data_IF_436979263315
#
_entry.id   IF_436979263315
#
_cell.length_a   1.000
_cell.length_b   1.000
_cell.length_c   1.000
_cell.angle_alpha   90.00
_cell.angle_beta   90.00
_cell.angle_gamma   90.00
#
_symmetry.space_group_name_H-M   'P 1'
#
loop_
_entity.id
_entity.type
_entity.pdbx_description
1 polymer ?
#
# COMPACT_ATOMS: atom_id res chain seq x y z
N UNK A 1 -4.00 16.69 51.28
CA UNK A 1 -4.27 16.23 49.55
C UNK A 1 -3.89 14.82 49.12
N UNK A 2 -4.86 14.36 48.80
CA UNK A 2 -5.01 12.99 48.07
C UNK A 2 -4.51 12.54 47.03
N UNK A 3 -3.24 12.22 46.58
CA UNK A 3 -2.43 11.63 45.85
C UNK A 3 -3.37 11.01 44.69
N UNK A 4 -3.63 11.29 43.39
CA UNK A 4 -4.31 10.28 42.71
C UNK A 4 -3.28 9.39 41.89
N UNK A 5 -3.73 8.21 42.18
CA UNK A 5 -2.69 7.62 41.68
C UNK A 5 -2.37 7.79 40.37
N UNK A 6 -1.57 7.79 39.95
CA UNK A 6 -1.03 8.01 38.28
C UNK A 6 -1.65 7.00 37.54
N UNK A 7 -2.57 6.78 36.67
CA UNK A 7 -2.83 6.27 35.97
C UNK A 7 -2.07 6.18 34.63
N UNK A 8 -1.19 5.25 34.22
CA UNK A 8 -1.03 4.76 33.37
C UNK A 8 -1.82 4.36 32.36
N UNK A 9 -2.04 4.84 31.19
CA UNK A 9 -2.84 4.74 30.22
C UNK A 9 -2.22 3.34 29.63
N UNK A 10 -2.62 2.02 29.57
CA UNK A 10 -2.75 1.75 28.41
C UNK A 10 -2.20 2.37 27.21
N UNK A 11 -1.62 1.70 26.38
CA UNK A 11 -1.05 2.66 25.12
C UNK A 11 -2.74 3.60 24.64
N UNK A 12 -2.05 5.33 24.73
CA UNK A 12 -2.87 5.79 24.20
C UNK A 12 -3.39 5.85 23.04
N UNK A 13 -4.82 6.35 22.27
CA UNK A 13 -4.96 5.96 20.92
C UNK A 13 -4.58 6.65 19.93
N UNK A 14 -3.88 7.72 19.99
CA UNK A 14 -2.35 8.45 19.34
C UNK A 14 -1.37 7.29 19.07
N UNK A 15 -0.63 6.64 19.84
CA UNK A 15 0.08 5.99 20.18
C UNK A 15 -0.23 4.83 19.28
N UNK A 16 -1.43 4.15 19.76
CA UNK A 16 -2.00 2.46 18.85
C UNK A 16 -2.22 3.17 17.42
N UNK A 17 -2.79 4.21 17.02
CA UNK A 17 -3.19 4.53 15.63
C UNK A 17 -1.60 5.04 14.65
N UNK A 18 -0.75 5.74 15.82
CA UNK A 18 0.57 6.16 14.98
C UNK A 18 1.01 4.63 15.05
N UNK A 19 1.11 3.85 15.84
CA UNK A 19 1.67 1.92 15.46
C UNK A 19 1.07 1.55 14.50
N UNK A 20 -0.42 1.83 14.08
CA UNK A 20 -0.77 1.37 12.64
C UNK A 20 -0.28 1.70 11.65
N UNK A 21 -0.84 3.16 11.42
CA UNK A 21 0.02 3.92 10.53
C UNK A 21 1.46 3.50 9.93
N UNK A 22 2.32 3.32 11.06
CA UNK A 22 3.43 3.05 10.82
C UNK A 22 3.67 1.79 10.09
N UNK A 23 3.57 0.66 10.80
CA UNK A 23 2.94 -0.67 10.41
C UNK A 23 2.43 -0.73 8.72
N UNK A 24 1.55 0.13 8.58
CA UNK A 24 0.77 0.51 7.40
C UNK A 24 1.71 0.95 6.07
N UNK A 25 2.73 1.83 6.58
CA UNK A 25 3.90 2.21 5.46
C UNK A 25 4.90 1.86 5.16
N UNK A 26 5.85 0.61 6.39
CA UNK A 26 6.08 -0.64 5.93
C UNK A 26 5.77 -1.56 5.24
N UNK A 27 4.73 -1.64 5.57
CA UNK A 27 3.55 -2.73 4.38
C UNK A 27 3.34 -2.36 3.03
N UNK A 28 3.40 -0.92 2.91
CA UNK A 28 3.36 -0.75 1.55
C UNK A 28 4.59 -0.71 1.03
N UNK A 29 5.68 -0.33 1.29
CA UNK A 29 6.80 -0.81 0.54
C UNK A 29 7.15 -2.13 0.26
N UNK A 30 6.57 -3.05 1.18
CA UNK A 30 6.59 -4.57 0.82
C UNK A 30 5.88 -4.85 -0.47
N UNK A 31 4.43 -4.33 -0.32
CA UNK A 31 3.92 -4.61 -0.99
C UNK A 31 4.36 -4.15 -2.23
N UNK A 32 4.99 -2.47 -2.63
CA UNK A 32 5.80 -2.07 -3.99
C UNK A 32 7.01 -2.86 -4.26
N UNK A 33 7.28 -3.69 -3.13
CA UNK A 33 8.42 -4.24 -3.73
C UNK A 33 7.90 -5.45 -4.67
N UNK A 34 6.62 -6.19 -4.07
CA UNK A 34 6.21 -7.41 -4.76
C UNK A 34 5.63 -7.08 -6.12
N UNK A 35 4.71 -5.78 -6.13
CA UNK A 35 4.22 -5.89 -7.39
C UNK A 35 5.10 -5.16 -8.31
N UNK A 36 6.02 -4.86 -7.96
CA UNK A 36 6.85 -4.25 -8.93
C UNK A 36 7.89 -5.69 -9.34
N UNK A 37 8.32 -6.62 -8.80
CA UNK A 37 8.66 -8.01 -8.87
C UNK A 37 7.84 -8.62 -9.90
N UNK A 38 6.07 -8.39 -9.47
CA UNK A 38 5.33 -8.99 -10.52
C UNK A 38 5.06 -8.42 -11.57
N UNK A 39 5.21 -7.00 -11.68
CA UNK A 39 5.28 -6.38 -13.33
C UNK A 39 6.11 -6.71 -14.26
N UNK A 40 7.68 -7.03 -13.40
CA UNK A 40 8.77 -7.26 -14.37
C UNK A 40 8.38 -9.28 -14.74
N UNK A 41 8.04 -9.47 -14.14
CA UNK A 41 7.45 -11.21 -14.79
C UNK A 41 6.90 -10.93 -15.64
N UNK A 42 5.40 -10.08 -15.58
CA UNK A 42 4.60 -9.96 -16.66
C UNK A 42 4.40 -9.35 -17.93
N UNK A 43 6.13 -8.12 -17.51
CA UNK A 43 6.45 -7.84 -19.04
C UNK A 43 7.52 -8.65 -19.73
N UNK A 44 7.77 -9.13 -18.70
CA UNK A 44 8.95 -10.47 -19.65
C UNK A 44 8.63 -11.45 -20.03
N UNK A 45 7.13 -12.07 -19.53
CA UNK A 45 6.39 -13.10 -20.70
C UNK A 45 5.54 -12.43 -21.39
N UNK A 46 4.96 -11.17 -21.40
CA UNK A 46 3.93 -10.54 -22.17
C UNK A 46 4.34 -10.04 -23.77
N UNK A 47 5.62 -9.21 -23.29
CA UNK A 47 6.42 -8.71 -24.28
C UNK A 47 6.07 -7.28 -23.97
N UNK A 48 5.21 -6.82 -23.26
CA UNK A 48 4.53 -5.41 -22.44
C UNK A 48 5.46 -4.37 -22.18
N UNK A 49 5.59 -3.37 -22.96
CA UNK A 49 6.24 -2.16 -22.59
C UNK A 49 5.85 -1.98 -20.85
N UNK A 50 7.31 -0.87 -20.44
CA UNK A 50 7.15 -0.57 -19.17
C UNK A 50 5.79 0.88 -19.09
N UNK A 51 4.94 0.93 -18.09
CA UNK A 51 4.17 1.81 -17.73
C UNK A 51 4.69 3.40 -17.57
N UNK A 52 3.79 4.25 -18.12
CA UNK A 52 4.97 5.84 -17.69
C UNK A 52 3.25 6.53 -17.06
N UNK A 53 2.17 5.66 -16.73
CA UNK A 53 1.69 6.06 -15.74
C UNK A 53 1.91 6.81 -14.77
N UNK A 54 2.63 6.33 -13.81
CA UNK A 54 3.21 7.19 -12.51
C UNK A 54 3.53 8.10 -12.43
N UNK A 55 4.35 8.60 -13.80
CA UNK A 55 5.20 9.88 -13.78
C UNK A 55 4.06 10.63 -15.29
N UNK A 56 3.06 10.43 -15.49
CA UNK A 56 2.19 11.09 -16.41
C UNK A 56 1.48 11.36 -15.36
N UNK A 57 1.42 10.67 -14.29
CA UNK A 57 0.06 11.39 -12.73
C UNK A 57 0.95 12.04 -12.12
N UNK A 58 2.64 11.99 -11.87
CA UNK A 58 3.43 13.30 -11.06
C UNK A 58 3.15 14.39 -11.97
N UNK A 59 3.24 14.07 -13.37
CA UNK A 59 3.58 15.69 -13.94
C UNK A 59 2.40 16.17 -14.11
N UNK A 60 1.25 15.41 -13.83
CA UNK A 60 -0.38 16.48 -13.83
C UNK A 60 -0.40 17.37 -12.67
N UNK A 61 0.04 16.56 -11.22
CA UNK A 61 -0.26 16.59 -9.97
C UNK A 61 0.89 17.63 -9.42
N UNK A 62 1.74 17.56 -9.55
CA UNK A 62 2.94 18.30 -9.49
C UNK A 62 4.01 19.30 -10.33
N UNK A 63 3.45 19.43 -11.64
CA UNK A 63 3.50 20.22 -12.58
C UNK A 63 5.23 19.91 -13.34
N UNK A 64 5.83 18.89 -12.90
CA UNK A 64 7.63 18.82 -12.84
C UNK A 64 7.72 18.17 -13.99
N UNK A 65 8.75 19.08 -15.07
CA UNK A 65 8.74 18.36 -16.10
C UNK A 65 10.29 17.84 -16.11
N UNK A 66 10.89 16.33 -16.27
CA UNK A 66 11.89 16.24 -16.03
C UNK A 66 12.59 16.35 -17.40
N UNK A 67 14.11 16.81 -17.34
CA UNK A 67 14.58 17.04 -18.09
C UNK A 67 15.73 15.88 -19.68
N UNK A 68 15.09 15.44 -18.88
CA UNK A 68 16.04 14.06 -19.88
C UNK A 68 15.49 12.59 -19.44
N UNK A 69 15.56 11.80 -20.19
CA UNK A 69 15.61 9.95 -19.98
C UNK A 69 15.44 9.62 -18.75
N UNK A 70 16.73 10.15 -18.62
CA UNK A 70 17.09 9.29 -17.19
C UNK A 70 16.38 9.77 -15.89
N UNK A 71 16.24 11.04 -16.09
CA UNK A 71 15.40 12.01 -14.92
C UNK A 71 13.87 11.71 -14.64
N UNK A 72 13.71 11.06 -15.93
CA UNK A 72 11.39 10.67 -16.18
C UNK A 72 11.85 9.46 -15.48
N UNK A 73 13.31 8.28 -16.02
CA UNK A 73 12.72 6.77 -15.21
C UNK A 73 13.16 7.23 -14.12
N UNK A 74 14.20 8.13 -12.95
CA UNK A 74 14.33 8.47 -11.89
C UNK A 74 12.96 8.84 -11.13
N UNK A 75 12.19 9.48 -11.58
CA UNK A 75 11.11 10.22 -11.55
C UNK A 75 9.91 8.92 -11.47
N UNK A 76 10.06 8.12 -12.55
CA UNK A 76 9.04 7.11 -12.08
C UNK A 76 8.94 6.44 -11.39
N UNK A 77 10.14 6.08 -10.71
CA UNK A 77 10.38 4.72 -9.84
C UNK A 77 10.32 5.30 -8.80
N UNK A 78 10.52 6.76 -8.32
CA UNK A 78 10.47 7.78 -7.15
C UNK A 78 9.09 7.57 -6.74
N UNK A 79 8.04 7.95 -7.58
CA UNK A 79 6.87 8.46 -7.77
C UNK A 79 5.95 6.59 -7.04
N UNK A 80 6.44 5.95 -8.10
CA UNK A 80 6.17 4.57 -7.68
C UNK A 80 6.57 4.19 -6.56
N UNK A 81 7.23 4.06 -5.81
CA UNK A 81 7.92 3.82 -4.86
C UNK A 81 7.05 4.66 -3.10
N UNK A 82 7.08 6.46 -3.85
CA UNK A 82 6.40 6.76 -2.89
C UNK A 82 4.76 6.42 -2.56
N UNK A 83 3.78 6.88 -3.67
CA UNK A 83 2.68 6.15 -4.08
C UNK A 83 2.34 4.66 -3.47
N UNK A 84 3.30 4.00 -3.66
CA UNK A 84 2.99 2.31 -3.43
C UNK A 84 3.22 2.00 -1.52
N UNK A 85 3.89 2.88 -1.29
CA UNK A 85 4.54 3.60 0.11
C UNK A 85 2.88 3.65 1.00
N UNK A 86 2.37 5.28 0.08
CA UNK A 86 1.61 5.81 0.60
C UNK A 86 0.06 4.74 0.74
N UNK A 87 0.25 4.28 -0.29
CA UNK A 87 -1.20 3.26 -0.12
C UNK A 87 -1.39 2.24 0.93
N UNK A 88 -0.05 2.00 1.83
CA UNK A 88 -0.22 1.14 2.88
C UNK A 88 -0.81 1.25 3.71
N UNK A 89 -1.11 3.06 4.08
CA UNK A 89 -1.95 3.76 5.00
C UNK A 89 -3.15 3.07 4.97
N UNK A 90 -3.66 2.62 4.13
CA UNK A 90 -5.13 2.07 3.94
C UNK A 90 -5.23 1.16 4.98
N UNK A 91 -3.97 0.18 4.71
CA UNK A 91 -4.19 -0.89 5.64
C UNK A 91 -4.05 -0.79 7.25
N UNK A 92 -3.18 0.45 7.41
CA UNK A 92 -3.43 1.48 8.98
C UNK A 92 -4.48 1.53 9.11
N UNK A 93 -5.56 2.40 8.49
CA UNK A 93 -6.43 2.80 8.42
C UNK A 93 -7.62 1.98 8.97
N UNK A 94 -7.97 1.07 8.41
CA UNK A 94 -8.77 -0.28 8.45
C UNK A 94 -8.53 -0.59 9.72
N UNK A 95 -7.04 -1.07 9.78
CA UNK A 95 -6.79 -1.71 11.40
C UNK A 95 -7.71 -0.47 12.70
N UNK A 96 -7.00 1.19 12.52
CA UNK A 96 -7.75 1.96 13.54
C UNK A 96 -9.39 2.07 13.35
N UNK A 97 -9.96 1.66 12.30
CA UNK A 97 -11.56 1.32 12.32
C UNK A 97 -11.72 -0.01 12.38
N UNK A 98 -10.43 -0.92 13.63
CA UNK A 98 -11.05 -2.06 14.35
C UNK A 98 -10.78 -3.12 12.89
N UNK A 99 -10.99 -3.01 11.50
CA UNK A 99 -11.09 -4.42 10.58
C UNK A 99 -9.81 -5.03 10.48
N UNK A 100 -9.99 -6.49 10.31
CA UNK A 100 -8.79 -6.85 10.47
C UNK A 100 -8.75 -8.33 9.70
N UNK A 101 -7.09 -8.75 9.39
CA UNK A 101 -7.25 -10.68 8.84
C UNK A 101 -8.04 -10.42 6.97
N UNK A 102 -8.31 -11.42 6.73
CA UNK A 102 -8.71 -11.36 5.64
C UNK A 102 -9.64 -10.60 4.67
N UNK A 103 -10.54 -10.03 5.57
CA UNK A 103 -11.51 -8.74 5.07
C UNK A 103 -10.78 -7.38 4.84
N UNK A 104 -9.70 -6.66 5.95
CA UNK A 104 -8.87 -6.16 5.63
C UNK A 104 -8.05 -6.30 4.60
N UNK A 105 -7.67 -6.80 4.43
CA UNK A 105 -6.75 -7.30 2.70
C UNK A 105 -7.94 -7.09 1.55
N UNK A 106 -8.85 -7.56 1.64
CA UNK A 106 -10.24 -7.97 0.16
C UNK A 106 -10.28 -6.29 0.54
N UNK A 107 -10.67 -5.33 1.52
CA UNK A 107 -10.45 -3.68 1.45
C UNK A 107 -10.10 -3.17 1.09
N UNK A 108 -8.16 -3.73 1.51
CA UNK A 108 -7.68 -2.86 0.99
C UNK A 108 -7.13 -3.44 -0.35
N UNK A 109 -6.89 -4.27 -1.04
CA UNK A 109 -6.88 -4.25 -2.64
C UNK A 109 -8.07 -3.95 -3.15
N UNK A 110 -9.65 -3.56 -2.86
CA UNK A 110 -10.44 -2.94 -3.88
C UNK A 110 -10.62 -1.64 -3.55
N UNK A 111 -9.87 -1.16 -2.12
CA UNK A 111 -9.90 0.60 -2.67
C UNK A 111 -8.39 1.01 -3.47
N UNK A 112 -7.42 0.24 -3.65
CA UNK A 112 -6.38 0.11 -4.09
C UNK A 112 -6.75 0.09 -5.78
N UNK A 113 -7.98 -0.68 -6.22
CA UNK A 113 -8.03 -0.80 -7.30
C UNK A 113 -9.04 0.21 -7.69
N UNK A 114 -9.66 0.69 -6.34
CA UNK A 114 -11.06 1.51 -6.81
C UNK A 114 -10.08 2.91 -7.00
N UNK A 115 -9.01 3.32 -6.69
CA UNK A 115 -8.01 4.51 -6.77
C UNK A 115 -7.68 4.43 -8.08
N UNK A 116 -7.37 3.56 -8.76
CA UNK A 116 -6.75 3.40 -10.13
C UNK A 116 -7.87 3.85 -11.24
N UNK A 117 -8.91 2.96 -11.13
CA UNK A 117 -10.32 3.44 -12.03
C UNK A 117 -10.82 4.95 -11.57
N UNK A 118 -10.59 5.86 -10.65
CA UNK A 118 -11.39 6.42 -10.16
C UNK A 118 -10.24 7.60 -10.70
N UNK A 119 -9.05 7.73 -10.64
CA UNK A 119 -7.73 8.61 -10.03
C UNK A 119 -7.48 8.99 -11.46
N UNK A 120 -7.01 7.92 -12.43
CA UNK A 120 -6.89 7.93 -13.85
C UNK A 120 -7.27 8.37 -14.88
N UNK A 121 -8.69 8.00 -15.01
CA UNK A 121 -9.86 8.93 -15.62
C UNK A 121 -10.00 10.34 -15.75
N UNK A 122 -9.61 10.69 -14.09
CA UNK A 122 -10.15 12.19 -13.46
C UNK A 122 -8.68 12.92 -14.29
N UNK A 123 -7.73 12.55 -14.15
CA UNK A 123 -6.09 13.05 -14.59
C UNK A 123 -6.14 13.20 -16.05
N UNK A 124 -7.15 12.21 -16.71
CA UNK A 124 -6.82 12.32 -18.37
C UNK A 124 -5.87 11.40 -18.56
N UNK A 125 -5.87 10.40 -17.96
CA UNK A 125 -4.08 9.81 -18.26
C UNK A 125 -4.83 8.06 -19.04
N UNK A 126 -6.03 8.02 -18.47
CA UNK A 126 -6.91 7.05 -19.62
C UNK A 126 -8.23 7.19 -19.61
N UNK A 127 -9.30 6.36 -20.43
CA UNK A 127 -10.37 6.38 -21.06
C UNK A 127 -10.95 6.35 -19.78
N UNK A 128 -12.12 6.48 -19.25
CA UNK A 128 -13.16 5.87 -18.54
C UNK A 128 -13.10 4.52 -18.16
N UNK A 129 -13.05 3.70 -16.83
CA UNK A 129 -12.91 2.28 -16.75
C UNK A 129 -13.59 1.27 -17.42
N UNK A 130 -14.97 2.56 -17.69
CA UNK A 130 -15.87 1.16 -18.51
C UNK A 130 -15.05 0.51 -20.24
N UNK A 131 -14.26 1.62 -20.08
CA UNK A 131 -14.08 1.71 -21.88
C UNK A 131 -12.30 0.53 -22.10
N UNK A 132 -12.30 0.21 -20.71
CA UNK A 132 -10.71 -0.68 -20.55
C UNK A 132 -10.91 -1.62 -21.13
N UNK A 133 -10.05 -2.76 -22.08
CA UNK A 133 -10.21 -3.67 -21.93
C UNK A 133 -10.14 -5.10 -20.72
N UNK A 134 -10.89 -6.06 -21.01
CA UNK A 134 -11.21 -6.66 -20.08
C UNK A 134 -9.67 -7.45 -19.20
N UNK A 135 -8.98 -7.66 -20.67
CA UNK A 135 -7.32 -8.34 -20.32
C UNK A 135 -7.00 -6.92 -18.92
N UNK A 136 -6.53 -5.65 -19.58
CA UNK A 136 -6.28 -5.02 -18.79
C UNK A 136 -6.52 -4.85 -17.31
N UNK A 137 -7.95 -4.81 -17.47
CA UNK A 137 -8.95 -5.05 -15.86
C UNK A 137 -8.10 -6.07 -14.95
N UNK A 138 -8.16 -7.40 -15.72
CA UNK A 138 -7.45 -8.64 -15.18
C UNK A 138 -5.91 -8.48 -14.61
N UNK A 139 -5.19 -7.98 -15.15
CA UNK A 139 -3.72 -7.76 -15.48
C UNK A 139 -3.28 -6.58 -13.80
N UNK A 140 -3.88 -6.08 -14.28
CA UNK A 140 -4.12 -4.27 -12.82
C UNK A 140 -4.53 -5.06 -11.71
N UNK A 141 -5.99 -5.84 -11.33
CA UNK A 141 -6.69 -6.40 -10.43
C UNK A 141 -5.37 -7.54 -9.84
N UNK A 142 -4.86 -8.19 -10.72
CA UNK A 142 -3.84 -9.57 -10.16
C UNK A 142 -2.64 -8.24 -9.70
N UNK A 143 -2.05 -7.67 -9.89
CA UNK A 143 -1.08 -6.95 -9.61
C UNK A 143 -1.25 -6.33 -8.26
N UNK A 144 -2.34 -5.71 -8.47
CA UNK A 144 -3.30 -5.13 -6.81
C UNK A 144 -3.42 -5.87 -5.94
N UNK A 145 -3.77 -7.34 -6.26
CA UNK A 145 -4.21 -8.31 -5.34
C UNK A 145 -2.54 -8.91 -4.78
N UNK A 146 -1.24 -9.00 -5.73
CA UNK A 146 -0.08 -9.14 -5.36
C UNK A 146 0.11 -8.46 -4.18
N UNK A 147 0.02 -7.27 -4.17
CA UNK A 147 0.16 -5.84 -3.45
C UNK A 147 -0.06 -5.83 -2.04
N UNK A 148 -1.71 -5.63 -2.02
CA UNK A 148 -2.39 -6.21 -1.17
C UNK A 148 -2.49 -7.04 -0.31
N UNK A 149 -1.98 -8.40 -0.62
CA UNK A 149 -2.03 -9.94 0.10
C UNK A 149 -0.79 -9.04 0.35
N UNK A 150 0.37 -9.12 -0.04
CA UNK A 150 1.86 -8.86 0.39
C UNK A 150 1.74 -7.58 1.61
N UNK A 151 0.70 -6.87 1.07
CA UNK A 151 0.61 -5.52 2.21
C UNK A 151 -0.16 -6.28 3.69
N UNK A 152 -0.97 -7.01 3.34
CA UNK A 152 -2.11 -7.50 4.46
C UNK A 152 -1.59 -7.97 5.25
N UNK A 153 -0.58 -9.42 4.69
CA UNK A 153 0.22 -10.44 5.63
C UNK A 153 1.53 -9.88 6.02
N UNK A 154 2.00 -8.84 6.14
CA UNK A 154 3.13 -7.91 5.95
C UNK A 154 2.43 -6.93 7.27
N UNK A 155 1.61 -6.37 7.54
CA UNK A 155 0.97 -5.53 8.63
C UNK A 155 0.58 -7.11 9.70
N UNK A 156 -0.03 -7.81 9.07
CA UNK A 156 -0.50 -8.71 10.15
C UNK A 156 0.19 -9.35 10.63
N UNK A 157 1.42 -9.91 10.46
CA UNK A 157 2.99 -10.21 10.64
C UNK A 157 3.28 -9.03 11.71
N UNK A 158 3.27 -7.79 11.57
CA UNK A 158 3.69 -7.06 12.42
C UNK A 158 2.80 -6.44 13.72
N UNK A 159 1.87 -7.08 13.30
CA UNK A 159 1.02 -6.61 14.40
C UNK A 159 0.25 -7.91 15.52
N UNK A 160 1.00 -9.15 15.38
CA UNK A 160 1.13 -10.13 16.07
C UNK A 160 1.77 -9.97 17.47
N UNK A 161 0.99 -9.80 18.30
CA UNK A 161 1.43 -10.58 19.72
C UNK A 161 1.89 -11.63 19.54
N UNK A 162 3.53 -11.36 20.11
CA UNK A 162 4.66 -12.35 20.65
C UNK A 162 4.39 -12.80 21.88
N UNK A 163 3.49 -13.94 22.59
CA UNK A 163 2.75 -14.75 23.67
C UNK A 163 4.50 -14.46 23.90
N UNK A 164 4.66 -14.41 25.22
CA UNK A 164 5.88 -15.22 25.79
C UNK A 164 5.18 -16.58 26.64
N UNK A 165 5.88 -17.60 25.76
CA UNK A 165 5.36 -18.97 26.22
C UNK A 165 5.94 -19.26 27.89
N UNK A 166 5.59 -19.45 28.56
CA UNK A 166 5.94 -19.20 30.03
C UNK A 166 7.03 -20.26 29.80
N UNK A 167 8.13 -18.91 30.44
CA UNK A 167 9.11 -19.62 31.05
C UNK A 167 8.79 -20.01 32.54
N UNK A 168 8.41 -21.68 32.39
CA UNK A 168 8.31 -22.40 33.72
C UNK A 168 9.11 -22.45 34.10
N UNK A 169 10.26 -21.78 35.03
CA UNK A 169 11.21 -22.56 35.75
C UNK A 169 10.29 -23.08 36.78
N UNK A 170 10.35 -24.04 36.42
CA UNK A 170 10.57 -25.61 37.74
C UNK A 170 11.05 -24.82 38.66
N UNK A 171 10.75 -24.22 39.92
CA UNK A 171 11.14 -24.36 41.16
C UNK A 171 10.45 -25.52 42.20
#
# INVERSE_FOLDING_TARGET
MKEKPFVLCDESWSGRAAGYLGKGLVAGVLGTIAITISQQIEMEKSGRQPSNTPVLAAQKVFQINPQNEIAEKKLNNMVHYAYGTALGLIRGVLSILGIKGFIATLMHISIVQALSMIILPKLKIAPPASEWERKTILIELMHHSVYGVTAGLAFDWMNRCIRKTKLAIHE
#
